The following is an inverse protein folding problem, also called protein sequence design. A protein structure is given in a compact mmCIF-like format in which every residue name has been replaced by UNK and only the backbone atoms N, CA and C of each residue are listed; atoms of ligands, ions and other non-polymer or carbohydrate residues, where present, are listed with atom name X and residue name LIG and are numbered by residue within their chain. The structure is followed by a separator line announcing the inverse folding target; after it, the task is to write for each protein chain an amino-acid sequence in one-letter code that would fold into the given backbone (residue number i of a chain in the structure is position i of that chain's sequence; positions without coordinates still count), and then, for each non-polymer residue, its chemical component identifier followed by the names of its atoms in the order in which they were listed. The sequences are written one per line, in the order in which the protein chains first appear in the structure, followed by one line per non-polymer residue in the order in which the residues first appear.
data_IF_516727125868
#
_entry.id   IF_516727125868
#
_cell.length_a   1.000
_cell.length_b   1.000
_cell.length_c   1.000
_cell.angle_alpha   90.00
_cell.angle_beta   90.00
_cell.angle_gamma   90.00
#
_symmetry.space_group_name_H-M   'P 1'
#
loop_
_entity.id
_entity.type
_entity.pdbx_description
1 polymer ?
#
# COMPACT_ATOMS: atom_id res chain seq x y z
N UNK A 1 -19.72 17.11 33.02
CA UNK A 1 -18.25 16.60 33.10
C UNK A 1 -18.41 15.47 33.06
N UNK A 2 -18.06 15.20 31.56
CA UNK A 2 -17.73 13.96 30.61
C UNK A 2 -16.05 13.58 31.01
N UNK A 3 -15.89 12.73 31.45
CA UNK A 3 -14.80 12.12 32.03
C UNK A 3 -14.30 10.22 31.08
N UNK A 4 -13.73 11.01 29.92
CA UNK A 4 -13.27 10.01 29.18
C UNK A 4 -11.44 9.75 28.70
N UNK A 5 -10.87 9.54 29.67
CA UNK A 5 -9.51 9.91 29.37
C UNK A 5 -8.67 8.45 29.48
N UNK A 6 -9.22 7.19 29.19
CA UNK A 6 -8.93 5.43 29.52
C UNK A 6 -9.15 5.07 28.08
N UNK A 7 -10.11 5.38 27.67
CA UNK A 7 -10.56 4.24 26.68
C UNK A 7 -9.93 5.06 25.19
N UNK A 8 -9.77 5.95 25.10
CA UNK A 8 -8.64 7.52 24.00
C UNK A 8 -7.41 6.61 23.94
N UNK A 9 -7.01 6.34 24.86
CA UNK A 9 -5.38 6.41 25.20
C UNK A 9 -5.55 4.69 24.55
N UNK A 10 -6.30 4.14 25.32
CA UNK A 10 -6.00 2.57 24.37
C UNK A 10 -6.21 2.42 23.34
N UNK A 11 -7.12 2.85 22.63
CA UNK A 11 -7.91 2.89 21.24
C UNK A 11 -6.77 3.55 20.25
N UNK A 12 -6.11 4.63 21.04
CA UNK A 12 -4.55 5.04 20.15
C UNK A 12 -3.60 4.75 20.06
N UNK A 13 -3.29 3.86 21.20
CA UNK A 13 -2.29 3.00 21.26
C UNK A 13 -2.12 1.75 20.50
N UNK A 14 -3.35 1.29 20.42
CA UNK A 14 -4.03 -0.05 19.66
C UNK A 14 -3.61 0.28 18.05
N UNK A 15 -4.61 1.75 17.36
CA UNK A 15 -3.93 2.29 16.36
C UNK A 15 -2.64 2.40 16.08
N UNK A 16 -2.00 3.01 17.10
CA UNK A 16 -0.34 3.32 16.49
C UNK A 16 0.64 2.07 16.75
N UNK A 17 -0.09 0.89 16.85
CA UNK A 17 1.13 -0.57 17.38
C UNK A 17 0.16 -1.20 15.58
N UNK A 18 -0.89 -0.74 14.97
CA UNK A 18 -1.33 -0.97 13.77
C UNK A 18 -0.63 -0.94 12.80
N UNK A 19 -0.57 0.66 12.75
CA UNK A 19 0.17 1.73 11.78
C UNK A 19 1.53 1.48 11.27
N UNK A 20 2.14 1.43 12.86
CA UNK A 20 3.75 1.38 12.73
C UNK A 20 4.31 -0.29 11.80
N UNK A 21 3.15 -1.11 11.79
CA UNK A 21 4.01 -2.48 11.26
C UNK A 21 3.05 -2.13 9.81
N UNK A 22 2.83 -1.71 9.47
CA UNK A 22 1.72 -1.78 8.17
C UNK A 22 2.93 -1.73 6.57
N UNK A 23 3.68 -0.50 6.76
CA UNK A 23 4.54 -0.59 5.67
C UNK A 23 5.56 -2.41 5.56
N UNK A 24 5.82 -2.20 6.36
CA UNK A 24 6.97 -3.32 6.93
C UNK A 24 6.12 -5.09 6.12
N UNK A 25 4.84 -4.61 7.10
CA UNK A 25 3.81 -6.46 6.29
C UNK A 25 3.10 -6.77 5.18
N UNK A 26 2.90 -5.29 4.40
CA UNK A 26 2.75 -5.40 3.22
C UNK A 26 3.10 -5.00 1.73
N UNK A 27 4.36 -4.52 2.05
CA UNK A 27 5.17 -3.71 0.95
C UNK A 27 6.43 -4.55 0.64
N UNK A 28 6.49 -4.86 -0.41
CA UNK A 28 7.34 -6.12 -0.77
C UNK A 28 8.28 -5.64 -2.31
N UNK A 29 9.42 -6.29 -2.08
CA UNK A 29 10.28 -5.83 -4.06
C UNK A 29 9.72 -6.65 -5.08
N UNK A 30 9.49 -5.85 -6.11
CA UNK A 30 8.65 -6.33 -7.37
C UNK A 30 9.66 -6.22 -8.79
N UNK A 31 10.76 -5.76 -8.09
CA UNK A 31 11.82 -4.69 -9.22
C UNK A 31 12.47 -6.13 -10.59
N UNK A 32 12.66 -7.67 -9.97
CA UNK A 32 13.07 -8.63 -10.56
C UNK A 32 11.80 -8.92 -11.18
N UNK A 33 10.85 -9.09 -10.71
CA UNK A 33 9.50 -9.81 -11.26
C UNK A 33 9.30 -8.61 -12.81
N UNK A 34 8.89 -7.35 -11.98
CA UNK A 34 8.99 -6.27 -13.36
C UNK A 34 10.25 -6.30 -14.24
N UNK A 35 11.75 -6.14 -14.14
CA UNK A 35 12.70 -6.52 -14.81
C UNK A 35 12.48 -7.68 -15.76
N UNK A 36 12.08 -8.68 -15.57
CA UNK A 36 11.52 -9.82 -16.26
C UNK A 36 10.69 -9.62 -17.04
N UNK A 37 9.24 -8.92 -16.75
CA UNK A 37 8.36 -8.72 -17.51
C UNK A 37 8.59 -7.65 -18.65
N UNK A 38 9.79 -6.39 -18.51
CA UNK A 38 10.37 -5.78 -19.38
C UNK A 38 10.97 -6.35 -20.66
N UNK A 39 11.65 -7.36 -19.86
CA UNK A 39 12.44 -8.66 -20.54
C UNK A 39 11.59 -9.29 -21.70
N UNK A 40 10.63 -10.07 -20.97
CA UNK A 40 9.51 -10.72 -21.91
C UNK A 40 8.87 -10.04 -22.88
N UNK A 41 8.55 -8.33 -22.65
CA UNK A 41 8.05 -7.60 -24.02
C UNK A 41 8.32 -7.18 -24.44
N UNK A 42 9.91 -7.18 -24.54
CA UNK A 42 10.62 -6.38 -24.95
C UNK A 42 10.70 -4.63 -24.99
N UNK A 43 10.10 -4.30 -23.90
CA UNK A 43 9.94 -2.85 -23.80
C UNK A 43 11.24 -1.93 -23.71
N UNK A 44 11.05 -0.68 -24.46
CA UNK A 44 11.97 0.10 -24.69
C UNK A 44 11.61 1.63 -23.74
N UNK A 45 12.55 1.96 -23.96
CA UNK A 45 12.55 3.88 -23.17
C UNK A 45 11.74 4.36 -23.96
N UNK A 46 11.50 5.45 -24.44
CA UNK A 46 11.91 6.48 -25.53
C UNK A 46 13.42 6.76 -26.42
N UNK A 47 14.11 6.34 -25.70
CA UNK A 47 15.09 6.60 -26.14
C UNK A 47 16.15 5.24 -26.59
N UNK A 48 15.23 4.37 -27.02
CA UNK A 48 15.61 2.82 -27.12
C UNK A 48 16.72 2.15 -26.52
N UNK A 49 16.47 2.22 -24.86
CA UNK A 49 17.60 1.67 -23.55
C UNK A 49 16.16 0.79 -23.58
N UNK A 50 16.77 -0.71 -22.79
CA UNK A 50 15.77 -1.68 -22.38
C UNK A 50 15.50 -1.14 -21.05
N UNK A 51 13.80 -1.37 -21.09
CA UNK A 51 12.84 -0.48 -19.67
C UNK A 51 13.76 -1.61 -18.45
N UNK A 52 13.90 -2.78 -19.00
CA UNK A 52 14.54 -3.87 -17.29
C UNK A 52 15.71 -3.31 -16.98
N UNK A 53 16.17 -2.30 -17.93
CA UNK A 53 17.67 -2.26 -16.92
C UNK A 53 17.05 -0.77 -15.67
N UNK A 54 16.01 -0.22 -15.84
CA UNK A 54 15.34 0.73 -15.24
C UNK A 54 14.76 0.26 -13.91
N UNK A 55 14.04 -1.35 -14.17
CA UNK A 55 12.98 -1.74 -13.74
C UNK A 55 13.99 -1.99 -12.09
N UNK A 56 15.24 -3.01 -12.38
CA UNK A 56 16.14 -3.33 -11.63
C UNK A 56 16.60 -2.24 -10.82
N UNK A 57 16.42 -2.51 -9.30
CA UNK A 57 16.61 -0.94 -8.44
C UNK A 57 15.75 -0.09 -8.10
N UNK A 58 14.27 0.02 -8.47
CA UNK A 58 13.36 0.83 -8.76
C UNK A 58 12.81 0.88 -7.45
N UNK A 59 12.74 -0.61 -6.90
CA UNK A 59 11.97 -0.52 -5.87
C UNK A 59 12.02 0.56 -4.55
N UNK A 60 12.68 1.47 -4.21
CA UNK A 60 12.95 2.08 -3.35
C UNK A 60 12.43 3.35 -3.61
N UNK A 61 12.38 3.80 -4.90
CA UNK A 61 11.88 4.72 -5.79
C UNK A 61 10.15 4.69 -5.77
N UNK A 62 9.53 3.67 -6.20
CA UNK A 62 8.70 3.70 -6.70
C UNK A 62 7.69 3.31 -5.14
N UNK A 63 8.35 2.76 -4.44
CA UNK A 63 7.91 2.59 -2.80
C UNK A 63 7.78 3.85 -2.41
N UNK A 64 8.59 4.57 -2.22
CA UNK A 64 8.45 6.19 -2.11
C UNK A 64 7.60 7.13 -2.52
N UNK A 65 7.49 7.23 -3.75
CA UNK A 65 6.06 7.73 -4.80
C UNK A 65 4.91 7.40 -4.66
N UNK A 66 4.81 5.87 -4.12
CA UNK A 66 3.72 5.72 -3.60
C UNK A 66 2.80 5.92 -1.96
N UNK A 67 4.11 5.91 -1.47
CA UNK A 67 4.09 5.78 0.26
C UNK A 67 4.10 7.66 0.53
N UNK A 68 4.31 8.50 -0.19
CA UNK A 68 4.70 10.00 -0.09
C UNK A 68 3.18 10.50 0.51
N UNK A 69 2.60 10.10 -0.46
CA UNK A 69 0.88 11.00 0.19
C UNK A 69 -0.19 10.23 1.06
N UNK A 70 0.81 8.61 1.18
CA UNK A 70 -0.10 8.03 1.93
C UNK A 70 -0.36 8.13 3.11
N UNK A 71 -1.73 8.76 3.69
CA UNK A 71 -1.94 9.10 5.02
C UNK A 71 -3.49 7.46 5.18
N UNK A 72 -2.30 6.84 6.59
CA UNK A 72 -3.30 6.11 6.95
C UNK A 72 -4.57 6.11 7.60
N UNK A 73 -5.90 6.73 7.36
CA UNK A 73 -7.43 6.79 7.58
C UNK A 73 -8.07 6.00 8.80
N UNK A 74 -8.83 6.02 9.99
CA UNK A 74 -9.46 4.89 10.61
C UNK A 74 -10.78 5.07 10.16
N UNK A 75 -11.09 5.46 9.37
CA UNK A 75 -12.38 6.04 8.91
C UNK A 75 -12.59 4.74 7.60
N UNK A 76 -13.99 3.91 8.06
CA UNK A 76 -13.82 3.20 6.92
C UNK A 76 -13.36 1.53 7.73
N UNK A 77 -12.31 1.42 8.38
CA UNK A 77 -11.77 0.06 9.03
C UNK A 77 -13.24 -0.27 9.75
N UNK A 78 -12.94 -1.95 9.32
CA UNK A 78 -13.90 -3.19 10.09
C UNK A 78 -13.31 -4.26 10.40
N UNK A 79 -13.62 -4.56 11.15
CA UNK A 79 -13.70 -5.85 11.21
C UNK A 79 -13.39 -7.04 10.50
N UNK A 80 -12.13 -7.65 9.72
CA UNK A 80 -11.83 -8.73 8.67
C UNK A 80 -11.42 -9.74 9.08
N UNK A 81 -12.07 -10.89 9.21
CA UNK A 81 -11.61 -12.29 9.89
C UNK A 81 -10.90 -13.41 8.36
N UNK A 82 -11.07 -13.63 6.95
CA UNK A 82 -10.75 -13.74 5.95
C UNK A 82 -8.94 -13.69 5.70
N UNK A 83 -8.56 -11.89 6.38
CA UNK A 83 -6.91 -11.99 6.39
C UNK A 83 -7.18 -10.77 4.73
N UNK A 84 -6.59 -10.19 4.35
CA UNK A 84 -5.95 -9.31 3.78
C UNK A 84 -5.11 -9.42 2.40
N UNK A 85 -4.84 -10.95 2.28
CA UNK A 85 -4.17 -11.38 1.19
C UNK A 85 -4.47 -11.32 -0.20
N UNK A 86 -5.70 -11.41 -0.72
CA UNK A 86 -6.34 -10.03 -2.11
C UNK A 86 -5.85 -9.17 -2.06
N UNK A 87 -5.85 -7.91 -1.13
CA UNK A 87 -5.69 -6.66 -1.22
C UNK A 87 -4.33 -6.48 -1.42
N UNK A 88 -3.43 -7.31 -0.67
CA UNK A 88 -2.27 -7.23 -1.17
C UNK A 88 -1.48 -7.28 -2.24
N UNK A 89 -2.27 -8.94 -3.17
CA UNK A 89 -1.68 -8.85 -4.11
C UNK A 89 -2.13 -8.03 -5.10
N UNK A 90 -3.71 -7.27 -5.07
CA UNK A 90 -3.86 -5.92 -5.71
C UNK A 90 -2.87 -5.14 -5.61
N UNK A 91 -2.60 -4.89 -4.60
CA UNK A 91 -1.53 -3.48 -4.26
C UNK A 91 -0.27 -4.13 -4.80
N UNK A 92 0.46 -5.01 -4.85
CA UNK A 92 1.87 -5.63 -5.31
C UNK A 92 1.47 -5.00 -6.83
N UNK A 93 0.42 -6.07 -7.02
CA UNK A 93 0.34 -5.74 -8.75
C UNK A 93 0.23 -4.47 -9.28
N UNK A 94 -0.54 -3.64 -8.63
CA UNK A 94 -0.63 -2.35 -9.04
C UNK A 94 0.82 -1.45 -9.09
N UNK A 95 1.53 -2.00 -7.88
CA UNK A 95 3.02 -1.19 -7.59
C UNK A 95 3.83 -1.84 -8.93
N UNK A 96 3.45 -2.98 -9.38
CA UNK A 96 4.56 -3.47 -10.85
C UNK A 96 4.17 -3.05 -11.79
N UNK A 97 2.62 -2.84 -11.97
CA UNK A 97 2.14 -1.50 -13.22
C UNK A 97 3.00 -0.52 -13.18
N UNK A 98 2.77 0.53 -12.04
CA UNK A 98 3.53 1.45 -11.64
C UNK A 98 4.76 1.56 -12.62
N UNK A 99 5.74 0.69 -11.99
CA UNK A 99 7.47 0.19 -11.81
C UNK A 99 7.42 -0.09 -13.79
N UNK A 100 6.85 -0.68 -14.38
CA UNK A 100 6.44 -1.09 -15.61
C UNK A 100 5.99 0.62 -16.15
N UNK A 101 5.02 1.12 -15.82
CA UNK A 101 4.89 2.20 -16.99
C UNK A 101 6.11 3.21 -17.09
N UNK A 102 6.60 3.78 -15.44
CA UNK A 102 7.76 4.12 -15.20
C UNK A 102 9.21 4.25 -16.19
N UNK A 103 9.36 3.05 -16.24
CA UNK A 103 10.21 2.41 -16.65
C UNK A 103 10.27 2.39 -17.86
N UNK A 104 8.95 1.85 -18.85
CA UNK A 104 8.68 2.34 -20.33
C UNK A 104 8.75 3.85 -21.06
N UNK A 105 8.27 4.69 -20.04
CA UNK A 105 8.68 5.54 -20.45
C UNK A 105 9.78 6.64 -19.98
N UNK A 106 10.78 6.10 -19.51
CA UNK A 106 12.04 6.43 -19.08
C UNK A 106 12.05 7.45 -17.76
N UNK A 107 11.61 7.25 -16.86
CA UNK A 107 10.95 7.89 -15.75
C UNK A 107 10.35 9.29 -15.41
N UNK A 108 9.93 9.15 -16.78
CA UNK A 108 8.95 10.46 -16.89
C UNK A 108 7.88 10.28 -16.34
N UNK A 109 7.16 11.38 -16.19
CA UNK A 109 5.45 11.45 -15.09
C UNK A 109 4.73 11.96 -16.69
N UNK A 110 4.54 10.43 -17.18
CA UNK A 110 3.67 10.66 -18.19
C UNK A 110 1.87 10.57 -17.90
N UNK A 111 1.31 11.09 -18.58
CA UNK A 111 -0.33 10.54 -18.15
C UNK A 111 -0.62 9.26 -17.89
N UNK A 112 0.24 7.95 -18.26
CA UNK A 112 -0.23 6.87 -18.32
C UNK A 112 0.76 6.40 -16.76
N UNK A 113 1.83 6.93 -16.64
CA UNK A 113 2.28 6.69 -15.08
C UNK A 113 1.67 7.71 -13.88
N UNK A 114 0.71 8.53 -14.13
CA UNK A 114 -0.04 8.85 -13.23
C UNK A 114 -1.02 8.18 -12.60
N UNK A 115 -1.69 7.38 -13.89
CA UNK A 115 -2.58 6.80 -13.72
C UNK A 115 -2.15 5.62 -13.04
N UNK A 116 -1.46 5.06 -13.44
CA UNK A 116 -0.58 3.41 -12.42
C UNK A 116 -0.38 4.51 -11.30
N UNK A 117 0.36 5.53 -11.06
CA UNK A 117 0.52 5.61 -9.34
C UNK A 117 -0.89 5.98 -8.62
N UNK A 118 -2.22 6.73 -9.35
CA UNK A 118 -3.43 6.98 -8.63
C UNK A 118 -3.98 5.53 -8.80
N UNK A 119 -3.76 4.70 -9.49
CA UNK A 119 -4.39 3.41 -9.03
C UNK A 119 -3.86 2.32 -7.74
N UNK A 120 -2.38 2.38 -7.49
CA UNK A 120 -1.04 1.86 -6.95
C UNK A 120 -1.67 2.52 -5.23
N UNK A 121 -1.96 4.04 -5.33
CA UNK A 121 -2.26 4.83 -4.13
C UNK A 121 -3.88 3.80 -3.91
N UNK A 122 -4.72 3.90 -4.49
CA UNK A 122 -5.91 3.64 -4.12
C UNK A 122 -6.03 2.11 -3.97
N UNK A 123 -4.96 1.26 -4.26
CA UNK A 123 -4.98 -0.39 -4.00
C UNK A 123 -4.37 -0.35 -2.48
N UNK A 124 -3.22 0.37 -2.36
CA UNK A 124 -2.97 0.80 -1.13
C UNK A 124 -3.81 0.85 0.24
N UNK A 125 -4.72 2.04 -0.17
CA UNK A 125 -5.65 2.17 0.93
C UNK A 125 -7.05 1.39 1.07
N UNK A 126 -6.96 0.61 -0.02
CA UNK A 126 -8.08 -0.57 0.38
C UNK A 126 -7.60 -1.44 0.99
N UNK A 127 -5.86 -2.12 0.37
CA UNK A 127 -5.46 -3.22 1.72
C UNK A 127 -4.89 -1.84 2.95
N UNK A 128 -5.17 -1.18 3.18
CA UNK A 128 -4.93 -0.53 4.44
C UNK A 128 -6.08 -0.62 5.18
N UNK A 129 -6.93 -0.87 5.34
CA UNK A 129 -8.65 -0.75 4.96
C UNK A 129 -8.89 -2.60 5.32
N UNK A 130 -8.16 -3.74 4.84
CA UNK A 130 -8.53 -4.62 4.87
C UNK A 130 -7.57 -5.27 5.87
N UNK A 131 -5.98 -4.55 6.08
CA UNK A 131 -5.01 -5.26 7.05
C UNK A 131 -4.85 -4.71 8.14
N UNK A 132 -5.92 -3.50 8.31
CA UNK A 132 -6.01 -2.70 10.04
C UNK A 132 -7.23 -3.58 10.21
N UNK A 133 -8.05 -3.81 9.56
CA UNK A 133 -8.97 -4.88 9.92
C UNK A 133 -9.22 -5.62 10.21
N UNK A 134 -8.19 -6.72 9.92
CA UNK A 134 -7.33 -8.08 10.18
C UNK A 134 -7.07 -8.15 10.92
N UNK A 135 -6.04 -6.97 11.30
CA UNK A 135 -4.99 -7.00 12.64
C UNK A 135 -6.09 -6.88 13.73
N UNK A 136 -6.99 -6.02 13.57
CA UNK A 136 -8.08 -5.85 15.04
C UNK A 136 -8.67 -6.67 15.27
N UNK A 137 -8.61 -8.18 14.43
CA UNK A 137 -9.21 -9.25 15.03
C UNK A 137 -8.07 -10.18 15.45
N UNK A 138 -6.92 -10.00 15.58
CA UNK A 138 -5.62 -10.80 16.44
C UNK A 138 -5.64 -11.18 17.63
N UNK A 139 -6.38 -9.98 18.38
CA UNK A 139 -6.07 -9.94 19.65
C UNK A 139 -7.34 -9.06 19.68
N UNK A 140 -7.69 -8.76 21.62
CA UNK A 140 -8.46 -8.41 22.28
C UNK A 140 -8.03 -6.74 22.69
N UNK A 141 -6.68 -6.94 22.56
CA UNK A 141 -6.28 -5.39 23.09
C UNK A 141 -5.89 -4.60 21.32
N UNK A 142 -5.97 -5.19 20.40
CA UNK A 142 -6.06 -4.37 19.09
C UNK A 142 -7.40 -4.67 18.57
N UNK A 143 -8.25 -4.85 19.20
CA UNK A 143 -9.82 -5.13 18.96
C UNK A 143 -10.24 -3.91 19.09
N UNK A 144 -10.17 -2.64 19.98
CA UNK A 144 -9.96 -1.76 20.83
C UNK A 144 -10.07 -0.73 19.80
N UNK A 145 -9.21 -0.58 18.26
CA UNK A 145 -8.46 0.02 17.43
C UNK A 145 -9.92 0.33 16.75
N UNK A 146 -10.35 -0.47 16.48
CA UNK A 146 -12.32 -0.77 15.57
C UNK A 146 -13.20 0.03 16.60
N UNK A 147 -14.13 0.41 16.18
CA UNK A 147 -15.12 0.85 17.43
C UNK A 147 -16.31 0.08 16.36
N UNK A 148 -16.43 -1.45 17.13
CA UNK A 148 -17.92 -1.97 16.88
C UNK A 148 -19.36 -1.12 16.03
N UNK A 149 -19.23 0.12 16.48
CA UNK A 149 -21.07 0.72 16.79
C UNK A 149 -20.04 2.29 16.67
N UNK A 150 -20.32 3.49 15.84
CA UNK A 150 -19.99 4.56 16.27
C UNK A 150 -20.63 5.00 17.56
N UNK A 151 -19.79 6.29 17.74
CA UNK A 151 -19.68 6.97 19.04
C UNK A 151 -21.50 7.46 18.09
N UNK A 152 -22.55 7.31 18.53
CA UNK A 152 -23.89 8.16 18.27
C UNK A 152 -23.89 9.22 19.40
#
# INVERSE_FOLDING_TARGET
MSYTPRDSTARDSARSVIQARFRASVDSDVSGLTAQHCFERQLLTPDGIPAAQLCIGSHEAVTHLIWHSFSPAWEGVVYIYDGFRTEQNRYLHAKLHLTLALAASGDEATPGVKAALMAAERALYTLWLAWAGHQATTTDALARAVTEFGDL
#
